data_IF_234234299908
#
_entry.id   IF_234234299908
#
_cell.length_a   1.000
_cell.length_b   1.000
_cell.length_c   1.000
_cell.angle_alpha   90.00
_cell.angle_beta   90.00
_cell.angle_gamma   90.00
#
_symmetry.space_group_name_H-M   'P 1'
#
loop_
_entity.id
_entity.type
_entity.pdbx_description
1 polymer ?
#
# COMPACT_ATOMS: atom_id res chain seq x y z
N UNK A 1 12.92 -22.84 11.19
CA UNK A 1 12.72 -21.84 9.94
C UNK A 1 13.16 -20.66 10.28
N UNK A 2 13.65 -20.58 11.86
CA UNK A 2 14.24 -19.01 12.15
C UNK A 2 15.68 -19.68 12.04
N UNK A 3 15.81 -20.76 12.43
CA UNK A 3 17.32 -20.90 11.86
C UNK A 3 18.21 -21.02 10.25
N UNK A 4 17.09 -21.22 9.65
CA UNK A 4 17.68 -21.34 8.40
C UNK A 4 17.31 -19.76 7.45
N UNK A 5 16.35 -19.01 8.38
CA UNK A 5 16.81 -17.40 7.83
C UNK A 5 17.35 -17.00 8.47
N UNK A 6 18.25 -17.89 9.43
CA UNK A 6 19.05 -16.59 10.13
C UNK A 6 18.92 -15.56 10.73
N UNK A 7 17.20 -15.39 11.19
CA UNK A 7 16.57 -14.45 11.76
C UNK A 7 17.71 -13.40 13.03
N UNK A 8 18.12 -14.43 13.53
CA UNK A 8 19.31 -13.74 14.52
C UNK A 8 20.34 -12.93 14.17
N UNK A 9 20.66 -13.06 12.74
CA UNK A 9 21.34 -11.85 11.98
C UNK A 9 20.85 -10.45 11.77
N UNK A 10 19.59 -10.29 11.83
CA UNK A 10 18.81 -9.17 11.67
C UNK A 10 17.98 -8.57 13.57
N UNK A 11 17.94 -7.60 13.20
CA UNK A 11 17.51 -6.89 14.32
C UNK A 11 16.37 -5.55 14.12
N UNK A 12 14.91 -5.33 14.72
CA UNK A 12 14.11 -4.14 14.24
C UNK A 12 15.15 -3.41 14.60
N UNK A 13 15.39 -2.34 13.39
CA UNK A 13 16.17 -0.81 13.58
C UNK A 13 14.99 0.30 14.26
N UNK A 14 14.09 -0.04 14.03
CA UNK A 14 12.88 1.56 14.52
C UNK A 14 12.76 2.22 13.36
N UNK A 15 12.29 3.62 13.56
CA UNK A 15 11.81 4.02 12.40
C UNK A 15 12.91 5.05 12.05
N UNK A 16 12.68 4.89 10.68
CA UNK A 16 13.86 5.25 9.92
C UNK A 16 14.09 6.53 9.30
N UNK A 17 13.32 7.25 10.47
CA UNK A 17 13.44 8.86 9.87
C UNK A 17 14.31 9.10 11.41
N UNK A 18 14.59 8.33 12.38
CA UNK A 18 15.32 8.26 13.54
C UNK A 18 16.76 7.45 13.05
N UNK A 19 16.93 6.34 11.81
CA UNK A 19 18.09 5.90 12.02
C UNK A 19 18.98 6.43 11.62
N UNK A 20 19.93 6.68 12.51
CA UNK A 20 21.35 7.43 12.52
C UNK A 20 22.58 6.45 12.58
N UNK A 21 22.56 4.89 12.44
CA UNK A 21 24.00 4.06 12.60
C UNK A 21 24.18 4.09 11.25
N UNK A 22 25.71 3.86 11.11
CA UNK A 22 26.70 3.31 10.08
C UNK A 22 26.96 2.06 10.44
N UNK A 23 25.18 1.38 9.99
CA UNK A 23 25.41 -0.50 10.13
C UNK A 23 24.55 -0.46 8.84
N UNK A 24 24.96 -1.72 8.06
CA UNK A 24 23.70 -2.44 6.81
C UNK A 24 22.55 -2.75 7.18
N UNK A 25 21.71 -2.23 6.86
CA UNK A 25 20.12 -1.47 7.08
C UNK A 25 19.53 -1.99 5.71
N UNK A 26 18.04 -2.75 5.82
CA UNK A 26 17.24 -2.81 5.04
C UNK A 26 15.67 -1.85 5.08
N UNK A 27 15.88 -0.92 4.57
CA UNK A 27 14.55 0.26 4.85
C UNK A 27 12.94 -0.86 3.55
N UNK A 28 12.01 -0.80 4.31
CA UNK A 28 10.62 -1.14 4.09
C UNK A 28 10.18 0.61 3.51
N UNK A 29 10.02 0.74 2.28
CA UNK A 29 9.18 1.88 1.49
C UNK A 29 8.28 1.94 0.90
N UNK A 30 7.01 2.07 2.24
CA UNK A 30 5.67 1.86 1.46
C UNK A 30 5.13 2.98 0.50
N UNK A 31 4.68 2.77 -0.71
CA UNK A 31 4.11 4.22 -1.45
C UNK A 31 3.02 3.63 -2.69
N UNK A 32 2.07 4.31 -2.26
CA UNK A 32 1.08 4.69 -1.21
C UNK A 32 1.28 3.94 0.01
N UNK A 33 1.47 5.09 0.94
CA UNK A 33 1.84 4.63 2.30
C UNK A 33 0.74 4.43 3.06
N UNK A 34 1.13 3.07 4.01
CA UNK A 34 0.12 2.75 5.03
C UNK A 34 0.01 3.00 6.66
N UNK A 35 -0.51 4.19 7.32
CA UNK A 35 -1.94 4.33 7.02
C UNK A 35 -2.39 5.72 6.07
N UNK A 36 -1.44 6.43 5.74
CA UNK A 36 -1.78 8.06 5.56
C UNK A 36 -2.04 8.26 4.28
N UNK A 37 -1.53 7.01 3.57
CA UNK A 37 -1.72 7.07 1.95
C UNK A 37 -0.63 8.02 0.88
N UNK A 38 0.16 9.12 1.46
CA UNK A 38 1.36 9.09 1.28
C UNK A 38 2.35 8.51 -0.13
N UNK A 39 2.44 9.38 -1.27
CA UNK A 39 3.34 8.83 -1.99
C UNK A 39 4.51 9.25 -0.52
N UNK A 40 5.74 7.65 -0.76
CA UNK A 40 7.03 8.07 0.35
C UNK A 40 8.41 7.75 -0.86
N UNK A 41 9.64 7.95 -0.44
CA UNK A 41 10.61 7.72 -1.22
C UNK A 41 11.56 7.20 0.02
N UNK A 42 12.85 6.61 0.03
CA UNK A 42 13.72 6.17 1.03
C UNK A 42 14.31 7.34 1.37
N UNK A 43 14.31 7.51 2.98
CA UNK A 43 14.87 8.83 3.85
C UNK A 43 16.16 8.37 4.21
N UNK A 44 16.66 6.76 4.23
CA UNK A 44 18.07 6.75 4.99
C UNK A 44 18.63 6.73 3.86
N UNK A 45 19.46 7.84 3.99
CA UNK A 45 20.57 8.28 3.06
C UNK A 45 21.81 7.64 3.64
N UNK A 46 22.44 6.78 3.17
CA UNK A 46 23.71 6.06 3.88
C UNK A 46 23.53 4.82 3.16
N UNK A 47 25.15 4.01 3.16
CA UNK A 47 25.80 3.20 2.32
C UNK A 47 25.52 2.00 2.94
N UNK A 48 25.25 0.79 2.31
CA UNK A 48 25.05 -0.35 2.43
C UNK A 48 23.60 -0.79 2.46
N UNK A 49 22.49 0.38 1.83
CA UNK A 49 21.38 -0.22 2.42
C UNK A 49 20.34 -1.01 1.22
N UNK A 50 19.86 -1.98 1.59
CA UNK A 50 19.05 -2.62 0.47
C UNK A 50 16.99 -2.50 0.84
N UNK A 51 16.46 -1.44 -0.17
CA UNK A 51 15.30 -0.84 -0.29
C UNK A 51 14.22 -1.85 -0.95
N UNK A 52 13.47 -2.19 0.08
CA UNK A 52 12.49 -3.05 -0.28
C UNK A 52 10.95 -2.30 -0.33
N UNK A 53 10.03 -1.89 -1.75
CA UNK A 53 9.52 -1.00 -2.15
C UNK A 53 7.87 -1.78 -2.02
N UNK A 54 7.39 -1.57 -0.97
CA UNK A 54 6.00 -1.92 -1.21
C UNK A 54 4.70 -1.06 -1.76
N UNK A 55 4.63 -1.81 -3.07
CA UNK A 55 3.45 -1.02 -3.86
C UNK A 55 2.53 -1.44 -3.96
N UNK A 56 1.88 -2.26 -2.45
CA UNK A 56 0.44 -2.86 -2.30
C UNK A 56 -0.69 -2.28 -3.28
N UNK A 57 -0.66 -0.94 -2.67
CA UNK A 57 -1.66 -0.02 -3.24
C UNK A 57 -1.08 1.36 -4.51
N UNK A 58 0.16 1.17 -4.99
CA UNK A 58 0.28 2.01 -6.28
C UNK A 58 -0.52 1.55 -7.42
N UNK A 59 -1.59 1.50 -7.41
CA UNK A 59 -2.57 1.66 -8.21
C UNK A 59 -3.84 3.04 -8.81
N UNK A 60 -4.36 3.01 -9.57
CA UNK A 60 -5.17 3.88 -10.15
C UNK A 60 -6.07 4.26 -9.09
N UNK A 61 -7.02 3.47 -8.71
CA UNK A 61 -7.78 3.94 -7.78
C UNK A 61 -7.69 4.16 -6.68
N UNK A 62 -6.12 4.22 -6.30
CA UNK A 62 -5.66 4.93 -4.66
C UNK A 62 -5.03 6.10 -5.01
N UNK A 63 -4.35 6.38 -5.78
CA UNK A 63 -2.90 7.17 -6.10
C UNK A 63 -3.08 7.81 -7.78
N UNK A 64 -2.79 9.27 -8.12
CA UNK A 64 -2.25 9.03 -9.42
C UNK A 64 -0.84 8.58 -9.48
N UNK A 65 -1.10 8.08 -11.24
CA UNK A 65 0.40 7.04 -11.59
C UNK A 65 1.07 8.26 -12.07
N UNK A 66 2.13 8.41 -11.73
CA UNK A 66 2.85 9.53 -12.24
C UNK A 66 3.89 9.10 -13.10
N UNK A 67 4.41 8.16 -12.92
CA UNK A 67 5.17 7.06 -13.77
C UNK A 67 5.39 5.40 -13.29
N UNK A 68 5.64 4.76 -14.31
CA UNK A 68 6.32 3.35 -14.05
C UNK A 68 7.37 3.41 -13.16
N UNK A 69 7.32 2.68 -12.13
CA UNK A 69 8.30 2.60 -11.02
C UNK A 69 9.59 1.86 -11.24
N UNK A 70 10.86 1.90 -11.15
CA UNK A 70 12.06 1.04 -11.12
C UNK A 70 12.94 1.16 -10.11
N UNK A 71 12.37 0.74 -9.15
CA UNK A 71 13.38 0.26 -7.76
C UNK A 71 13.87 -0.82 -7.83
N UNK A 72 14.69 -1.00 -7.22
CA UNK A 72 15.33 -2.65 -7.10
C UNK A 72 14.57 -3.85 -7.09
N UNK A 73 14.00 -3.76 -5.72
CA UNK A 73 12.77 -4.64 -5.47
C UNK A 73 11.76 -3.74 -5.13
N UNK A 74 10.61 -4.50 -5.94
CA UNK A 74 9.12 -4.07 -5.46
C UNK A 74 8.27 -4.87 -4.92
N UNK A 75 7.28 -4.56 -4.34
CA UNK A 75 6.19 -5.66 -3.98
C UNK A 75 4.84 -5.28 -4.62
N UNK A 76 3.76 -6.14 -4.76
CA UNK A 76 2.72 -5.97 -5.15
C UNK A 76 1.61 -6.83 -4.61
N UNK A 77 0.56 -6.81 -4.46
CA UNK A 77 -0.54 -7.95 -4.47
C UNK A 77 -1.84 -7.76 -4.99
N UNK A 78 -2.65 -9.31 -5.56
CA UNK A 78 -3.85 -8.81 -5.58
C UNK A 78 -5.13 -8.52 -4.91
N UNK A 79 -4.45 -8.40 -3.45
CA UNK A 79 -5.20 -8.36 -2.58
C UNK A 79 -6.04 -6.86 -2.13
N UNK A 80 -5.11 -5.90 -3.07
CA UNK A 80 -5.33 -4.32 -3.36
C UNK A 80 -5.26 -3.66 -4.24
N UNK A 81 -4.94 -4.65 -5.26
CA UNK A 81 -5.15 -4.26 -6.80
C UNK A 81 -6.67 -4.97 -7.26
N UNK A 82 -6.79 -5.70 -7.03
CA UNK A 82 -8.10 -6.58 -7.45
C UNK A 82 -9.77 -7.20 -6.38
N UNK A 83 -8.65 -6.54 -5.09
CA UNK A 83 -9.46 -6.98 -4.01
C UNK A 83 -9.88 -8.40 -3.61
N UNK A 84 -9.32 -9.18 -4.62
CA UNK A 84 -8.64 -10.60 -4.17
C UNK A 84 -7.66 -11.20 -3.36
N UNK A 85 -8.16 -10.55 -1.71
CA UNK A 85 -7.09 -11.16 -1.19
C UNK A 85 -7.12 -12.58 0.11
N UNK A 86 -8.52 -13.23 -0.31
CA UNK A 86 -8.31 -15.05 -0.04
C UNK A 86 -7.55 -15.44 -0.72
N UNK A 87 -7.21 -15.02 -2.10
CA UNK A 87 -6.19 -16.03 -3.07
C UNK A 87 -4.94 -16.22 -2.21
N UNK A 88 -4.63 -15.08 -1.39
CA UNK A 88 -2.99 -15.47 -0.69
C UNK A 88 -1.81 -14.95 -2.01
N UNK A 89 -2.44 -14.40 -3.08
CA UNK A 89 -1.00 -14.07 -4.28
C UNK A 89 -0.54 -12.68 -4.15
N UNK A 90 0.46 -12.68 -4.10
CA UNK A 90 1.63 -11.80 -4.19
C UNK A 90 2.82 -12.10 -5.13
N UNK A 91 3.39 -10.81 -6.19
CA UNK A 91 4.69 -11.03 -6.42
C UNK A 91 5.63 -9.61 -6.06
N UNK A 92 6.94 -9.99 -6.23
CA UNK A 92 8.29 -9.20 -6.80
C UNK A 92 8.62 -9.06 -7.77
N UNK A 93 9.09 -7.92 -7.83
CA UNK A 93 10.20 -7.54 -9.24
C UNK A 93 11.04 -6.97 -8.80
N UNK A 94 12.60 -8.19 -9.06
CA UNK A 94 13.66 -7.85 -8.43
C UNK A 94 14.89 -8.01 -9.78
N UNK A 95 15.18 -6.65 -9.38
CA UNK A 95 16.31 -6.60 -10.48
C UNK A 95 18.04 -7.23 -10.28
N UNK A 96 18.30 -7.33 -9.31
CA UNK A 96 19.44 -8.30 -8.44
C UNK A 96 18.78 -9.84 -8.53
N UNK A 97 19.88 -10.40 -9.20
CA UNK A 97 19.84 -12.37 -9.71
C UNK A 97 19.73 -13.11 -8.50
N UNK A 98 20.76 -12.43 -7.22
CA UNK A 98 21.10 -13.59 -6.17
C UNK A 98 20.31 -13.04 -5.31
N UNK A 99 19.70 -12.03 -4.85
CA UNK A 99 18.54 -11.61 -4.06
C UNK A 99 17.00 -12.08 -4.72
N UNK A 100 16.85 -12.41 -6.09
CA UNK A 100 16.02 -13.45 -6.22
C UNK A 100 15.88 -14.64 -5.90
N UNK A 101 17.63 -14.81 -6.06
CA UNK A 101 17.56 -16.77 -5.87
C UNK A 101 17.07 -16.98 -4.72
N UNK A 102 17.50 -15.96 -3.48
CA UNK A 102 17.37 -16.38 -2.16
C UNK A 102 16.12 -16.11 -1.64
N UNK A 103 15.58 -15.35 -2.42
CA UNK A 103 13.55 -15.20 -2.37
C UNK A 103 12.70 -16.23 -2.33
N UNK A 104 13.65 -17.15 -4.01
CA UNK A 104 13.00 -18.32 -4.43
C UNK A 104 13.24 -19.52 -3.42
N UNK A 105 14.65 -19.54 -3.11
CA UNK A 105 15.00 -20.46 -1.93
C UNK A 105 14.39 -20.72 -0.92
N UNK A 106 13.64 -19.28 -0.09
CA UNK A 106 13.08 -19.56 0.80
C UNK A 106 11.71 -19.49 0.85
N UNK A 107 10.97 -19.72 -0.03
CA UNK A 107 9.94 -19.64 -0.79
C UNK A 107 9.41 -21.48 -1.04
N UNK A 108 10.70 -21.45 -1.32
CA UNK A 108 10.42 -23.24 -0.79
C UNK A 108 10.66 -24.40 0.00
N UNK A 109 11.51 -23.56 0.89
CA UNK A 109 12.09 -23.79 1.96
C UNK A 109 10.70 -24.21 3.30
N UNK A 110 9.47 -22.53 2.61
CA UNK A 110 8.96 -22.30 3.57
C UNK A 110 8.03 -22.72 3.49
N UNK A 111 6.97 -22.94 1.76
CA UNK A 111 5.70 -23.39 1.71
C UNK A 111 5.80 -24.51 0.50
N UNK A 112 6.83 -24.72 -0.20
CA UNK A 112 6.82 -25.53 -1.46
C UNK A 112 6.98 -25.33 -2.43
N UNK A 113 6.81 -23.58 -2.06
CA UNK A 113 5.74 -22.90 -4.01
C UNK A 113 4.28 -22.55 -2.75
N UNK A 114 3.65 -22.03 -3.79
CA UNK A 114 2.36 -21.29 -3.61
C UNK A 114 0.84 -22.45 -4.44
N UNK A 115 0.16 -22.38 -3.84
CA UNK A 115 -0.86 -22.57 -4.58
C UNK A 115 -1.09 -22.75 -6.09
N UNK A 116 -1.04 -23.74 -6.67
CA UNK A 116 -1.74 -23.74 -7.85
C UNK A 116 -2.63 -22.92 -8.32
N UNK A 117 -3.96 -22.88 -7.73
CA UNK A 117 -5.62 -23.04 -8.05
C UNK A 117 -5.21 -21.32 -7.80
N UNK A 118 -5.03 -20.67 -6.90
CA UNK A 118 -4.19 -19.35 -6.58
C UNK A 118 -3.58 -18.78 -7.70
N UNK A 119 -2.79 -19.56 -8.25
CA UNK A 119 -1.68 -18.79 -9.24
C UNK A 119 -2.92 -18.45 -10.72
N UNK A 120 -3.20 -20.18 -10.85
CA UNK A 120 -4.17 -20.12 -11.87
C UNK A 120 -5.69 -19.35 -12.28
N UNK A 121 -6.36 -18.75 -10.80
CA UNK A 121 -7.20 -18.04 -10.94
C UNK A 121 -6.80 -16.43 -10.71
N UNK A 122 -5.31 -16.08 -10.04
CA UNK A 122 -4.85 -15.45 -10.40
C UNK A 122 -4.81 -14.43 -11.67
N UNK A 123 -4.35 -15.70 -12.67
CA UNK A 123 -3.44 -15.23 -13.85
C UNK A 123 -4.99 -14.83 -14.76
N UNK A 124 -6.05 -15.84 -14.70
CA UNK A 124 -7.54 -15.57 -15.19
C UNK A 124 -8.07 -13.62 -14.74
N UNK A 125 -7.58 -13.58 -13.29
CA UNK A 125 -8.62 -12.19 -13.07
C UNK A 125 -7.50 -11.21 -13.42
N UNK A 126 -6.26 -11.15 -13.31
CA UNK A 126 -5.71 -10.40 -13.94
C UNK A 126 -5.61 -10.22 -15.94
N UNK A 127 -5.76 -11.47 -16.32
CA UNK A 127 -6.21 -11.20 -17.71
C UNK A 127 -7.34 -10.36 -17.99
N UNK A 128 -7.99 -10.87 -17.46
CA UNK A 128 -9.55 -10.00 -17.26
C UNK A 128 -9.93 -8.56 -17.21
N UNK A 129 -8.79 -8.33 -16.12
CA UNK A 129 -8.30 -6.95 -16.16
C UNK A 129 -7.63 -6.31 -17.16
N UNK A 130 -6.87 -6.75 -17.69
CA UNK A 130 -5.50 -6.27 -18.86
C UNK A 130 -6.43 -6.22 -20.00
N UNK A 131 -7.36 -7.21 -20.46
CA UNK A 131 -8.27 -6.87 -21.26
C UNK A 131 -9.02 -5.77 -21.42
N UNK A 132 -9.84 -5.25 -20.18
CA UNK A 132 -10.75 -4.80 -20.58
C UNK A 132 -9.99 -3.23 -20.52
N UNK A 133 -8.94 -2.85 -19.91
CA UNK A 133 -8.07 -1.76 -20.10
C UNK A 133 -7.72 -1.56 -21.98
N UNK A 134 -7.27 -2.55 -22.66
CA UNK A 134 -6.87 -2.73 -24.08
C UNK A 134 -7.55 -1.97 -24.82
N UNK A 135 -9.18 -2.89 -24.62
CA UNK A 135 -10.33 -2.41 -25.65
C UNK A 135 -10.61 -1.41 -24.72
N UNK A 136 -10.11 -0.31 -25.81
CA UNK A 136 -10.57 1.05 -25.57
C UNK A 136 -12.63 1.01 -25.84
N UNK A 137 -13.22 1.69 -25.12
CA UNK A 137 -14.81 1.31 -24.48
C UNK A 137 -15.08 1.49 -25.92
N UNK A 138 -15.89 0.28 -26.89
CA UNK A 138 -15.98 0.13 -27.68
C UNK A 138 -17.62 0.45 -27.69
N UNK A 139 -17.61 -0.13 -26.88
CA UNK A 139 -19.15 -0.73 -25.80
C UNK A 139 -19.73 0.20 -24.84
N UNK A 140 -19.03 1.23 -24.75
CA UNK A 140 -19.16 2.13 -23.80
C UNK A 140 -19.27 1.37 -21.77
N UNK A 141 -18.55 0.22 -21.92
CA UNK A 141 -17.97 0.07 -21.16
C UNK A 141 -17.25 0.32 -20.07
N UNK A 142 -16.87 1.04 -18.90
CA UNK A 142 -15.70 1.35 -17.93
C UNK A 142 -15.17 0.48 -17.56
N UNK A 143 -13.90 1.13 -17.49
CA UNK A 143 -12.52 -0.13 -17.30
C UNK A 143 -12.55 0.00 -15.98
N UNK A 144 -11.86 -1.26 -15.78
CA UNK A 144 -12.19 -1.61 -14.46
C UNK A 144 -11.37 -0.82 -13.01
N UNK A 145 -10.55 0.04 -13.51
CA UNK A 145 -9.32 1.07 -12.87
C UNK A 145 -10.23 2.39 -12.74
N UNK A 146 -11.19 2.56 -13.92
CA UNK A 146 -11.39 3.57 -14.04
C UNK A 146 -12.92 4.00 -13.14
N UNK A 147 -13.84 2.54 -13.13
CA UNK A 147 -14.84 1.83 -11.91
C UNK A 147 -14.68 2.11 -10.85
N UNK A 148 -13.35 1.56 -10.78
CA UNK A 148 -12.36 1.24 -9.08
C UNK A 148 -12.12 3.23 -8.81
N UNK A 149 -11.19 4.30 -9.35
CA UNK A 149 -11.07 5.77 -9.46
C UNK A 149 -12.54 6.08 -8.77
N UNK A 150 -13.57 6.18 -9.56
CA UNK A 150 -15.06 6.82 -9.66
C UNK A 150 -15.21 6.11 -8.04
N UNK A 151 -15.11 5.32 -7.79
CA UNK A 151 -16.09 4.57 -6.25
C UNK A 151 -14.93 5.17 -5.33
N UNK A 152 -13.92 5.05 -5.00
CA UNK A 152 -12.74 5.77 -4.23
C UNK A 152 -12.96 7.23 -3.98
N UNK A 153 -13.34 7.62 -5.05
CA UNK A 153 -13.42 9.31 -4.86
C UNK A 153 -14.88 10.03 -4.34
N UNK A 154 -15.82 8.69 -4.72
CA UNK A 154 -17.10 8.88 -4.12
C UNK A 154 -17.27 8.87 -2.28
N UNK A 155 -16.23 7.46 -2.18
CA UNK A 155 -16.10 7.23 -0.69
C UNK A 155 -15.74 8.46 -0.05
N UNK A 156 -14.62 9.13 -0.58
CA UNK A 156 -13.95 10.14 -0.05
C UNK A 156 -14.68 11.16 -0.13
N UNK A 157 -15.14 11.21 -1.26
CA UNK A 157 -15.86 13.12 -0.94
C UNK A 157 -17.06 12.74 -0.10
N UNK A 158 -17.46 11.54 0.43
CA UNK A 158 -18.70 11.65 1.48
C UNK A 158 -18.46 11.61 2.73
N UNK A 159 -16.95 10.52 3.01
CA UNK A 159 -16.09 11.21 4.21
C UNK A 159 -15.51 12.14 4.51
N UNK A 160 -15.48 13.37 3.71
CA UNK A 160 -14.65 14.54 3.56
C UNK A 160 -16.02 15.77 4.18
N UNK A 161 -17.09 15.15 3.36
CA UNK A 161 -18.48 16.31 3.79
C UNK A 161 -18.96 15.78 5.35
N UNK A 162 -18.84 14.29 5.36
CA UNK A 162 -18.88 14.28 6.84
C UNK A 162 -18.20 14.82 7.84
N UNK A 163 -16.88 14.96 8.13
CA UNK A 163 -15.33 15.14 8.71
C UNK A 163 -16.11 16.85 8.72
N UNK A 164 -15.71 17.66 7.70
CA UNK A 164 -15.92 18.88 7.26
C UNK A 164 -17.17 19.37 8.09
N UNK A 165 -18.25 18.76 8.54
CA UNK A 165 -19.60 19.20 8.95
C UNK A 165 -19.10 19.75 10.42
N UNK A 166 -18.11 19.31 10.96
CA UNK A 166 -18.10 19.60 12.56
C UNK A 166 -16.38 19.26 12.71
N UNK A 167 -15.73 20.37 13.88
CA UNK A 167 -14.41 19.89 14.38
C UNK A 167 -13.97 19.20 14.97
N UNK A 168 -14.18 18.20 15.18
CA UNK A 168 -13.97 16.90 15.92
C UNK A 168 -12.89 15.88 15.45
N UNK A 169 -13.11 16.16 14.04
CA UNK A 169 -12.43 15.24 13.09
C UNK A 169 -11.19 16.18 11.88
N UNK A 170 -9.90 15.59 12.06
CA UNK A 170 -9.34 16.07 10.88
C UNK A 170 -8.98 14.87 9.72
N UNK A 171 -8.69 14.98 8.81
CA UNK A 171 -7.87 14.42 7.42
C UNK A 171 -7.20 15.02 6.75
N UNK A 172 -6.17 13.65 6.44
CA UNK A 172 -5.45 14.54 5.69
C UNK A 172 -5.50 15.17 4.25
N UNK A 173 -4.88 16.12 3.95
CA UNK A 173 -5.19 17.00 2.23
C UNK A 173 -4.11 15.97 1.08
N UNK A 174 -4.41 16.08 0.49
CA UNK A 174 -3.71 15.64 -0.75
C UNK A 174 -3.93 16.53 -2.01
N UNK A 175 -3.20 16.69 -2.79
CA UNK A 175 -3.22 17.67 -3.69
C UNK A 175 -3.13 16.88 -5.13
N UNK A 176 -4.23 17.35 -6.06
CA UNK A 176 -4.33 16.45 -7.41
C UNK A 176 -2.97 16.74 -7.96
N UNK A 177 -2.79 15.48 -8.83
CA UNK A 177 -1.78 15.85 -10.15
C UNK A 177 -1.85 14.48 -11.06
N UNK A 178 -1.42 14.67 -12.11
CA UNK A 178 -2.12 14.47 -13.75
C UNK A 178 -1.58 12.54 -13.60
N UNK A 179 -2.65 11.95 -13.84
CA UNK A 179 -2.11 10.80 -13.82
C UNK A 179 -2.25 10.16 -14.90
N UNK A 180 -1.06 9.32 -15.22
CA UNK A 180 -0.84 8.78 -16.64
C UNK A 180 -2.04 7.57 -16.84
N UNK A 181 -2.04 7.07 -16.36
CA UNK A 181 -2.44 5.71 -16.83
C UNK A 181 -4.03 6.41 -16.70
N UNK A 182 -5.07 7.13 -16.41
CA UNK A 182 -6.17 7.53 -16.54
C UNK A 182 -6.08 8.91 -17.06
N UNK A 183 -4.93 9.16 -17.99
CA UNK A 183 -4.83 10.60 -18.71
C UNK A 183 -5.86 11.58 -18.57
N UNK A 184 -5.91 12.02 -17.15
CA UNK A 184 -6.64 13.03 -16.34
C UNK A 184 -5.69 13.99 -15.03
N UNK A 185 -6.14 14.97 -14.42
CA UNK A 185 -5.86 14.89 -13.30
C UNK A 185 -6.55 14.34 -12.53
N UNK A 186 -6.37 14.13 -11.27
CA UNK A 186 -6.68 13.43 -10.09
C UNK A 186 -5.98 13.41 -8.82
N UNK A 187 -7.18 12.99 -7.58
CA UNK A 187 -6.21 13.41 -6.73
C UNK A 187 -6.32 11.73 -5.89
N UNK A 188 -5.23 11.91 -4.88
CA UNK A 188 -5.06 10.68 -3.62
C UNK A 188 -5.87 10.07 -3.69
N UNK A 189 -6.53 8.87 -3.37
CA UNK A 189 -8.22 8.65 -2.58
C UNK A 189 -7.48 7.23 -1.85
N UNK A 190 -6.80 7.13 -0.82
CA UNK A 190 -5.96 6.26 -0.27
C UNK A 190 -7.61 5.48 0.29
N UNK A 191 -6.22 3.87 0.30
CA UNK A 191 -7.46 2.44 0.85
C UNK A 191 -7.79 2.83 2.07
N UNK A 192 -7.09 3.61 3.33
CA UNK A 192 -7.67 4.00 4.59
C UNK A 192 -7.78 5.15 4.47
N UNK A 193 -8.63 5.78 5.44
CA UNK A 193 -8.61 7.13 6.25
C UNK A 193 -7.71 7.57 7.39
N UNK A 194 -7.03 8.14 7.10
CA UNK A 194 -6.01 8.31 8.51
C UNK A 194 -6.36 9.58 9.12
N UNK A 195 -7.41 9.39 10.12
CA UNK A 195 -8.76 10.22 10.79
C UNK A 195 -7.82 10.47 12.25
N UNK A 196 -7.61 11.70 12.31
CA UNK A 196 -7.37 12.07 13.80
C UNK A 196 -8.50 13.07 14.24
N UNK A 197 -8.34 12.55 15.76
CA UNK A 197 -9.66 13.27 16.47
C UNK A 197 -9.03 14.49 16.79
N UNK A 198 -9.71 15.84 17.22
CA UNK A 198 -9.11 17.17 17.84
C UNK A 198 -9.75 17.59 18.84
N UNK A 199 -9.36 18.84 20.16
CA UNK A 199 -9.89 18.71 21.17
C UNK A 199 -9.36 18.00 21.96
N UNK A 200 -10.78 18.00 22.69
CA UNK A 200 -9.75 17.25 24.14
C UNK A 200 -9.91 15.44 24.18
N UNK A 201 -9.73 14.82 22.80
CA UNK A 201 -10.07 13.32 22.63
C UNK A 201 -9.16 12.92 22.69
N UNK A 202 -8.24 12.41 23.88
CA UNK A 202 -6.61 11.95 24.05
C UNK A 202 -6.87 10.47 23.02
N UNK A 203 -7.58 9.33 23.21
CA UNK A 203 -7.53 8.56 22.43
C UNK A 203 -8.81 7.84 21.72
N UNK A 204 -8.14 8.40 20.40
CA UNK A 204 -9.76 8.19 19.16
C UNK A 204 -10.18 6.94 18.69
N UNK A 205 -9.31 6.00 18.74
CA UNK A 205 -9.93 4.54 18.39
C UNK A 205 -10.57 4.14 19.92
N UNK A 206 -10.70 4.27 20.79
CA UNK A 206 -11.81 4.13 22.01
C UNK A 206 -12.63 5.04 21.79
N UNK A 207 -12.27 6.37 21.64
CA UNK A 207 -13.56 7.33 21.33
C UNK A 207 -14.39 6.42 20.15
N UNK A 208 -13.93 6.10 19.24
CA UNK A 208 -14.74 5.40 18.02
C UNK A 208 -15.31 4.17 18.66
N UNK A 209 -14.88 3.42 18.78
CA UNK A 209 -15.07 2.13 19.41
C UNK A 209 -16.71 2.28 20.55
N UNK A 210 -16.38 3.54 21.61
CA UNK A 210 -17.60 3.79 22.02
C UNK A 210 -19.10 4.11 21.60
N UNK A 211 -18.78 5.04 19.85
CA UNK A 211 -19.83 4.76 19.10
C UNK A 211 -19.48 3.37 17.94
N UNK A 212 -19.22 2.33 18.44
CA UNK A 212 -19.58 1.31 17.08
C UNK A 212 -18.52 1.15 16.03
N UNK A 213 -17.63 2.10 16.11
CA UNK A 213 -16.76 1.90 15.03
C UNK A 213 -15.47 1.33 15.53
N UNK A 214 -15.22 0.05 14.60
CA UNK A 214 -14.18 -0.28 15.11
C UNK A 214 -13.12 0.32 14.38
N UNK A 215 -11.53 0.30 14.78
CA UNK A 215 -10.66 1.48 13.92
C UNK A 215 -9.59 0.53 14.39
N UNK A 216 -8.02 1.14 13.92
CA UNK A 216 -6.84 0.34 14.53
C UNK A 216 -6.08 1.83 14.81
N UNK A 217 -5.89 1.89 16.09
CA UNK A 217 -5.37 3.14 16.65
C UNK A 217 -3.85 3.44 16.45
N UNK A 218 -3.38 4.68 16.53
CA UNK A 218 -2.16 4.99 15.77
C UNK A 218 -1.22 4.64 16.45
N UNK A 219 -1.37 4.39 17.48
CA UNK A 219 -0.13 3.97 18.32
C UNK A 219 1.02 2.56 17.65
N UNK A 220 -0.14 2.21 16.90
CA UNK A 220 0.33 0.33 16.09
C UNK A 220 1.08 1.02 14.91
N UNK A 221 0.90 1.86 14.69
CA UNK A 221 1.41 2.63 13.20
C UNK A 221 2.79 3.72 13.75
N UNK A 222 3.45 3.60 15.24
CA UNK A 222 3.98 4.74 15.48
C UNK A 222 4.06 6.12 15.12
N UNK A 223 2.36 6.19 15.62
CA UNK A 223 1.34 7.75 15.79
C UNK A 223 0.93 8.06 17.06
N UNK A 224 0.65 9.34 17.49
CA UNK A 224 -0.29 9.42 18.59
C UNK A 224 -1.44 8.37 18.52
N UNK A 225 -2.01 8.27 20.20
CA UNK A 225 -3.32 7.77 20.05
C UNK A 225 -4.49 8.83 19.50
N UNK A 226 -4.04 10.26 18.91
CA UNK A 226 -5.09 10.99 18.65
C UNK A 226 -5.67 10.75 16.82
N UNK A 227 -4.51 9.27 16.30
CA UNK A 227 -4.98 8.84 15.60
C UNK A 227 -5.68 7.10 15.37
#
# INVERSE_FOLDING_TARGET
MTDYQKSGLYKWGGDAESFDKDEPYIELVTSPNNPDGYIRKSIVNRNQGLLVHDLAYYWPQYTPISSATDYDLTLFTVSKSTGHAGMRIGWALVKDREVAKKMTKFIELNTIGVSKDSQLRAAKVLKTVSDCEEEKSENGVESFFKYSYRMMEQRWKLLREAVDSGDLFSLPKFSSAFCTFLNQESETQPAFAWLKCEGDIEDCESFLRGHKILTRGGKQFGASSKY
#
